data_IF_130666837036
#
_entry.id   IF_130666837036
#
_cell.length_a   1.000
_cell.length_b   1.000
_cell.length_c   1.000
_cell.angle_alpha   90.00
_cell.angle_beta   90.00
_cell.angle_gamma   90.00
#
_symmetry.space_group_name_H-M   'P 1'
#
loop_
_entity.id
_entity.type
_entity.pdbx_description
1 polymer ?
#
# COMPACT_ATOMS: atom_id res chain seq x y z
N UNK A 1 9.24 10.51 6.01
CA UNK A 1 9.03 10.56 7.29
C UNK A 1 8.43 9.24 8.03
N UNK A 2 8.64 8.15 9.09
CA UNK A 2 7.51 7.55 9.05
C UNK A 2 6.32 8.04 10.00
N UNK A 3 5.00 7.32 9.65
CA UNK A 3 3.50 8.12 10.17
C UNK A 3 2.61 7.31 10.93
N UNK A 4 2.70 7.60 12.38
CA UNK A 4 2.34 6.46 13.67
C UNK A 4 1.19 6.34 13.38
N UNK A 5 0.83 5.22 13.52
CA UNK A 5 -0.79 4.53 13.26
C UNK A 5 -0.93 4.03 14.73
N UNK A 6 -1.51 4.82 15.27
CA UNK A 6 -2.51 4.65 16.93
C UNK A 6 -3.43 3.85 16.64
N UNK A 7 -3.40 2.58 17.30
CA UNK A 7 -4.54 1.31 17.67
C UNK A 7 -4.50 1.13 18.96
N UNK A 8 -6.15 1.16 18.97
CA UNK A 8 -6.49 0.89 20.14
C UNK A 8 -6.82 -0.42 20.53
N UNK A 9 -6.43 -1.42 21.74
CA UNK A 9 -6.52 -2.55 21.84
C UNK A 9 -7.66 -2.45 23.34
N UNK A 10 -8.62 -3.56 22.85
CA UNK A 10 -9.78 -3.42 24.12
C UNK A 10 -9.44 -4.85 24.69
N UNK A 11 -9.24 -5.30 25.86
CA UNK A 11 -8.76 -6.90 26.36
C UNK A 11 -9.96 -6.87 27.31
N UNK A 12 -10.81 -7.82 27.22
CA UNK A 12 -11.83 -8.82 28.64
C UNK A 12 -11.03 -10.14 28.78
N UNK A 13 -10.83 -10.18 30.11
CA UNK A 13 -9.91 -11.42 30.61
C UNK A 13 -10.46 -11.53 31.96
N UNK A 14 -10.47 -12.68 32.76
CA UNK A 14 -10.58 -13.40 33.79
C UNK A 14 -9.65 -12.91 34.92
N UNK A 15 -9.90 -12.25 36.26
CA UNK A 15 -8.87 -11.88 36.61
C UNK A 15 -8.62 -12.70 37.88
N UNK A 16 -8.00 -13.71 37.97
CA UNK A 16 -7.61 -15.01 39.15
C UNK A 16 -7.70 -14.41 40.59
N UNK A 17 -7.47 -13.54 40.90
CA UNK A 17 -7.38 -12.48 41.89
C UNK A 17 -8.48 -12.04 42.70
N UNK A 18 -9.28 -11.70 42.00
CA UNK A 18 -10.80 -10.91 42.12
C UNK A 18 -12.00 -11.71 41.71
N UNK A 19 -11.76 -12.88 41.10
CA UNK A 19 -12.75 -14.21 41.07
C UNK A 19 -13.57 -13.38 40.20
N UNK A 20 -13.73 -12.80 39.25
CA UNK A 20 -14.47 -11.51 38.33
C UNK A 20 -13.31 -10.90 36.84
N UNK A 21 -14.35 -10.86 35.61
CA UNK A 21 -14.20 -10.60 34.25
C UNK A 21 -13.73 -8.67 34.43
N UNK A 22 -12.51 -8.38 33.96
CA UNK A 22 -12.16 -6.96 34.01
C UNK A 22 -11.81 -6.87 32.08
N UNK A 23 -12.28 -5.80 32.11
CA UNK A 23 -12.13 -5.01 30.68
C UNK A 23 -10.90 -3.97 31.15
N UNK A 24 -10.31 -3.73 29.94
CA UNK A 24 -9.63 -2.10 29.81
C UNK A 24 -9.33 -2.09 28.44
N UNK A 25 -9.31 -0.88 27.88
CA UNK A 25 -8.79 -0.21 26.70
C UNK A 25 -7.11 0.23 26.90
N UNK A 26 -6.65 -0.11 26.07
CA UNK A 26 -5.16 0.75 26.01
C UNK A 26 -4.80 1.03 24.12
N UNK A 27 -4.69 2.29 23.97
CA UNK A 27 -3.84 2.85 22.68
C UNK A 27 -2.57 2.74 23.19
N UNK A 28 -2.24 2.03 21.50
CA UNK A 28 -0.78 2.12 21.41
C UNK A 28 0.13 2.37 19.91
N UNK A 29 1.03 3.04 20.32
CA UNK A 29 1.65 4.00 19.04
C UNK A 29 2.74 2.76 18.34
N UNK A 30 1.69 2.71 16.73
CA UNK A 30 2.11 1.73 15.99
C UNK A 30 3.32 2.62 14.74
N UNK A 31 4.82 2.80 15.20
CA UNK A 31 5.54 3.48 14.03
C UNK A 31 6.12 2.60 13.40
N UNK A 32 5.69 2.70 11.77
CA UNK A 32 5.86 2.19 10.77
C UNK A 32 6.59 2.76 9.39
N UNK A 33 7.69 3.13 8.56
CA UNK A 33 7.91 3.70 7.94
C UNK A 33 7.47 3.42 6.42
N UNK A 34 6.72 5.30 6.48
CA UNK A 34 6.64 5.09 5.04
C UNK A 34 7.59 5.40 4.04
N UNK A 35 8.57 5.38 4.55
CA UNK A 35 9.83 5.74 3.41
C UNK A 35 10.01 4.58 2.66
N UNK A 36 9.74 3.15 3.06
CA UNK A 36 9.79 2.14 2.08
C UNK A 36 9.19 1.39 1.56
N UNK A 37 9.06 0.52 0.55
CA UNK A 37 7.94 0.09 -0.50
C UNK A 37 7.46 -0.53 0.37
N UNK A 38 5.90 -0.42 -0.44
CA UNK A 38 4.46 -0.53 0.11
C UNK A 38 4.08 -1.96 0.90
N UNK A 39 4.75 -2.71 0.36
CA UNK A 39 4.74 -4.58 0.43
C UNK A 39 5.28 -4.80 2.13
N UNK A 40 6.53 -3.85 2.45
CA UNK A 40 7.50 -3.73 3.73
C UNK A 40 6.69 -3.11 4.94
N UNK A 41 6.09 -2.15 4.09
CA UNK A 41 5.44 -1.54 5.36
C UNK A 41 3.86 -2.20 6.24
N UNK A 42 3.45 -3.04 4.75
CA UNK A 42 2.26 -3.68 5.37
C UNK A 42 2.76 -4.87 6.39
N UNK A 43 4.17 -5.28 5.55
CA UNK A 43 4.01 -6.18 6.27
C UNK A 43 4.54 -5.97 7.93
N UNK A 44 5.52 -4.67 7.94
CA UNK A 44 5.78 -3.52 9.31
C UNK A 44 4.08 -3.68 10.19
N UNK A 45 3.36 -3.25 9.83
CA UNK A 45 2.23 -2.86 10.10
C UNK A 45 1.28 -4.53 10.87
N UNK A 46 1.16 -5.36 9.69
CA UNK A 46 0.71 -6.79 10.32
C UNK A 46 1.77 -7.37 11.30
N UNK A 47 2.75 -7.32 11.68
CA UNK A 47 3.95 -8.57 12.71
C UNK A 47 3.47 -7.24 13.96
N UNK A 48 3.80 -6.18 13.60
CA UNK A 48 3.27 -5.03 15.27
C UNK A 48 1.83 -5.26 15.86
N UNK A 49 0.71 -5.43 14.86
CA UNK A 49 -0.26 -5.54 15.69
C UNK A 49 -0.29 -7.31 16.03
N UNK A 50 0.21 -7.97 15.42
CA UNK A 50 0.51 -9.90 15.96
C UNK A 50 1.06 -9.81 17.01
N UNK A 51 2.35 -9.06 17.27
CA UNK A 51 3.05 -9.32 18.25
C UNK A 51 2.60 -8.57 19.54
N UNK A 52 1.32 -7.52 19.29
CA UNK A 52 0.52 -7.19 20.25
C UNK A 52 -0.28 -8.29 20.86
N UNK A 53 -0.86 -8.92 20.26
CA UNK A 53 -2.19 -10.41 20.39
C UNK A 53 -1.41 -11.52 20.55
N UNK A 54 -0.24 -11.22 20.49
CA UNK A 54 0.56 -12.27 21.28
C UNK A 54 0.87 -11.94 22.87
N UNK A 55 1.18 -11.00 23.01
CA UNK A 55 2.04 -9.72 24.20
C UNK A 55 0.48 -10.45 24.79
N UNK A 56 -1.19 -9.67 24.67
CA UNK A 56 -2.16 -10.22 25.67
C UNK A 56 -2.43 -10.89 25.96
N UNK A 57 -2.44 -11.99 24.87
CA UNK A 57 -2.61 -13.72 24.97
C UNK A 57 -1.97 -14.35 25.90
N UNK A 58 -0.74 -13.94 25.97
CA UNK A 58 0.27 -14.77 26.64
C UNK A 58 -0.08 -14.27 27.95
N UNK A 59 -0.73 -13.03 28.16
CA UNK A 59 -0.04 -12.49 29.33
C UNK A 59 -1.71 -12.41 30.23
N UNK A 60 -2.90 -12.75 29.49
CA UNK A 60 -4.15 -12.99 30.02
C UNK A 60 -4.77 -14.38 29.79
N UNK A 61 -3.84 -15.20 29.48
CA UNK A 61 -3.80 -16.93 28.82
C UNK A 61 -5.33 -17.03 27.94
N UNK A 62 -5.25 -16.11 26.95
CA UNK A 62 -6.21 -16.19 26.01
C UNK A 62 -5.55 -17.04 25.06
N UNK A 63 -6.14 -18.07 23.86
CA UNK A 63 -5.80 -18.78 22.76
C UNK A 63 -5.19 -17.56 21.53
N UNK A 64 -3.66 -17.65 21.36
CA UNK A 64 -3.08 -16.87 20.80
C UNK A 64 -3.62 -17.34 19.08
N UNK A 65 -3.91 -18.95 19.11
CA UNK A 65 -5.09 -18.98 17.25
C UNK A 65 -5.66 -18.43 16.75
N UNK A 66 -6.43 -17.23 17.74
CA UNK A 66 -7.71 -17.07 17.24
C UNK A 66 -8.01 -15.47 17.29
N UNK A 67 -6.58 -14.85 17.69
CA UNK A 67 -5.98 -13.93 16.98
C UNK A 67 -5.19 -13.32 16.46
N UNK A 68 -4.75 -12.77 14.81
CA UNK A 68 -4.68 -12.78 14.21
C UNK A 68 -4.98 -11.40 13.21
N UNK A 69 -3.71 -10.97 12.61
CA UNK A 69 -3.92 -9.63 11.44
C UNK A 69 -3.52 -10.21 10.30
N UNK A 70 -3.90 -11.05 9.51
CA UNK A 70 -3.39 -11.24 7.78
C UNK A 70 -3.32 -10.16 6.80
N UNK A 71 -2.50 -9.41 6.08
CA UNK A 71 -2.51 -8.53 4.90
C UNK A 71 -1.81 -9.18 3.77
N UNK A 72 -2.57 -9.22 2.88
CA UNK A 72 -1.73 -10.30 1.78
C UNK A 72 -2.55 -9.42 0.89
N UNK A 73 -0.63 -8.75 0.31
CA UNK A 73 -1.10 -7.71 -1.03
C UNK A 73 -0.35 -8.20 -2.15
N UNK A 74 -1.22 -8.61 -3.21
CA UNK A 74 -0.98 -8.53 -4.14
C UNK A 74 -1.60 -7.77 -5.79
N UNK A 75 0.58 -7.54 -5.83
CA UNK A 75 0.82 -6.18 -6.40
C UNK A 75 0.06 -6.58 -8.04
N UNK A 76 0.62 -7.89 -7.91
CA UNK A 76 -0.28 -7.85 -10.10
C UNK A 76 -1.32 -7.66 -9.89
N UNK A 77 -2.23 -7.45 -9.47
CA UNK A 77 -3.51 -7.05 -9.31
C UNK A 77 -3.98 -5.55 -8.32
N UNK A 78 -2.84 -5.28 -7.92
CA UNK A 78 -2.82 -3.88 -7.36
C UNK A 78 -4.24 -3.91 -5.84
N UNK A 79 -4.12 -5.30 -5.46
CA UNK A 79 -4.96 -5.55 -4.73
C UNK A 79 -4.54 -5.65 -3.32
N UNK A 80 -4.72 -5.28 -1.95
CA UNK A 80 -4.60 -5.63 -0.35
C UNK A 80 -6.12 -6.35 0.07
N UNK A 81 -5.94 -7.21 0.68
CA UNK A 81 -6.90 -8.03 1.43
C UNK A 81 -6.16 -8.11 3.01
N UNK A 82 -7.16 -7.75 3.75
CA UNK A 82 -7.12 -7.30 4.98
C UNK A 82 -8.01 -8.87 5.86
N UNK A 83 -7.66 -9.56 6.29
CA UNK A 83 -8.39 -10.57 7.65
C UNK A 83 -7.72 -10.60 8.75
N UNK A 84 -8.48 -9.44 9.74
CA UNK A 84 -8.32 -9.49 11.09
C UNK A 84 -9.49 -10.55 11.44
N UNK A 85 -8.48 -11.55 12.51
CA UNK A 85 -9.31 -12.54 12.95
C UNK A 85 -9.48 -12.05 14.62
N UNK A 86 -10.73 -12.31 15.34
CA UNK A 86 -10.67 -11.83 16.17
C UNK A 86 -11.84 -12.84 17.46
N UNK A 87 -11.36 -13.93 17.75
CA UNK A 87 -13.00 -14.52 18.69
C UNK A 87 -13.16 -13.49 19.66
N UNK A 88 -14.11 -12.81 18.77
CA UNK A 88 -15.15 -12.01 20.50
C UNK A 88 -16.23 -13.18 21.30
N UNK A 89 -15.66 -13.65 22.09
CA UNK A 89 -16.07 -14.79 23.18
C UNK A 89 -16.55 -13.77 24.29
N UNK A 90 -18.00 -14.22 24.70
CA UNK A 90 -18.96 -13.34 25.66
C UNK A 90 -17.75 -13.08 27.09
N UNK A 91 -16.63 -13.85 27.24
CA UNK A 91 -15.96 -13.47 28.51
C UNK A 91 -14.48 -13.18 28.70
N UNK A 92 -14.01 -13.70 27.44
CA UNK A 92 -12.82 -13.27 27.32
C UNK A 92 -12.33 -12.58 25.61
N UNK A 93 -11.54 -11.85 25.97
CA UNK A 93 -11.76 -11.32 24.43
C UNK A 93 -10.36 -10.57 24.01
N UNK A 94 -9.75 -10.67 22.55
CA UNK A 94 -9.09 -9.48 22.74
C UNK A 94 -9.78 -8.89 21.11
N UNK A 95 -9.94 -7.25 20.97
CA UNK A 95 -10.21 -6.64 20.23
C UNK A 95 -9.38 -5.62 19.90
N UNK A 96 -9.71 -4.99 18.21
CA UNK A 96 -8.74 -3.81 18.04
C UNK A 96 -9.66 -3.01 17.23
N UNK A 97 -9.39 -1.58 17.82
CA UNK A 97 -10.23 -0.56 17.16
C UNK A 97 -9.49 0.17 16.80
N UNK A 98 -9.46 1.02 15.55
CA UNK A 98 -8.46 2.09 15.16
C UNK A 98 -8.77 3.71 15.04
N UNK A 99 -7.58 4.06 15.55
CA UNK A 99 -7.88 5.44 15.66
C UNK A 99 -8.49 5.84 14.35
N UNK A 100 -9.43 6.73 14.35
CA UNK A 100 -10.22 7.65 13.03
C UNK A 100 -9.02 8.49 12.02
N UNK A 101 -8.10 8.99 12.65
CA UNK A 101 -7.01 9.38 12.11
C UNK A 101 -6.09 8.63 11.57
N UNK A 102 -5.86 7.66 12.13
CA UNK A 102 -4.95 6.70 11.79
C UNK A 102 -5.42 6.11 10.83
N UNK A 103 -6.24 5.45 10.84
CA UNK A 103 -7.34 5.20 9.48
C UNK A 103 -7.50 5.74 8.69
N UNK A 104 -7.87 6.97 8.26
CA UNK A 104 -7.65 7.66 7.25
C UNK A 104 -6.74 7.44 6.54
N UNK A 105 -5.44 7.81 7.67
CA UNK A 105 -4.14 7.73 6.48
C UNK A 105 -3.96 6.25 6.25
N UNK A 106 -4.16 5.51 6.83
CA UNK A 106 -4.29 3.95 6.19
C UNK A 106 -4.83 3.64 5.05
N UNK A 107 -6.08 4.30 4.84
CA UNK A 107 -7.14 4.18 3.81
C UNK A 107 -5.83 5.37 2.83
N UNK A 108 -5.65 6.45 3.14
CA UNK A 108 -4.88 7.42 2.15
C UNK A 108 -3.83 6.65 1.72
N UNK A 109 -2.89 5.84 2.42
CA UNK A 109 -1.66 5.13 1.73
C UNK A 109 -2.41 3.91 0.93
N UNK A 110 -3.34 3.16 1.07
CA UNK A 110 -3.68 2.33 0.56
C UNK A 110 -4.71 3.21 -1.23
N UNK A 111 -4.42 4.70 -1.22
CA UNK A 111 -4.82 5.04 -1.92
C UNK A 111 -6.38 4.88 -2.38
N UNK A 112 -7.30 4.97 -1.14
CA UNK A 112 -8.51 4.45 -1.12
C UNK A 112 -9.25 5.97 -0.76
N UNK A 113 -10.71 6.32 -1.20
CA UNK A 113 -11.69 7.25 -0.33
C UNK A 113 -11.73 7.24 1.05
N UNK A 114 -11.41 8.09 1.51
CA UNK A 114 -11.78 8.28 2.91
C UNK A 114 -11.75 10.07 3.09
N UNK A 115 -12.98 9.77 4.32
CA UNK A 115 -13.39 11.47 4.46
C UNK A 115 -12.52 11.82 5.43
N UNK A 116 -11.84 13.17 5.71
CA UNK A 116 -11.20 13.16 6.87
C UNK A 116 -12.02 13.19 8.21
N UNK A 117 -11.59 12.93 9.24
CA UNK A 117 -12.05 12.42 10.37
C UNK A 117 -12.41 13.85 11.00
N UNK A 118 -13.83 14.34 11.79
CA UNK A 118 -13.63 14.87 12.56
C UNK A 118 -13.67 15.55 14.07
N UNK A 119 -13.36 14.28 14.53
CA UNK A 119 -12.98 14.05 15.89
C UNK A 119 -11.38 12.74 15.94
N UNK A 120 -10.42 13.74 15.24
CA UNK A 120 -9.00 12.84 15.24
C UNK A 120 -8.28 11.67 16.14
N UNK A 121 -9.29 11.59 17.30
CA UNK A 121 -8.75 11.11 18.48
C UNK A 121 -9.31 9.70 19.10
N UNK A 122 -10.87 9.91 17.92
CA UNK A 122 -11.42 8.89 18.37
C UNK A 122 -11.58 7.34 17.52
N UNK A 123 -12.11 6.32 18.28
CA UNK A 123 -11.51 4.97 17.80
C UNK A 123 -13.27 4.27 17.98
N UNK A 124 -13.52 4.37 16.96
CA UNK A 124 -15.18 3.85 16.12
C UNK A 124 -14.39 2.76 15.12
N UNK A 125 -13.94 2.31 14.40
CA UNK A 125 -13.89 1.88 13.14
C UNK A 125 -13.79 0.13 13.35
N UNK A 126 -14.84 -0.56 13.48
CA UNK A 126 -15.44 -1.30 14.21
C UNK A 126 -14.86 -2.57 13.13
N UNK A 127 -14.24 -2.48 12.10
CA UNK A 127 -13.64 -4.00 10.52
C UNK A 127 -12.92 -3.36 9.35
N UNK A 128 -11.62 -3.33 9.60
CA UNK A 128 -10.60 -3.36 8.67
C UNK A 128 -10.78 -4.87 7.28
N UNK A 129 -11.41 -5.57 7.78
CA UNK A 129 -12.11 -6.57 6.96
C UNK A 129 -12.03 -6.22 5.50
N UNK A 130 -11.77 -6.92 5.02
CA UNK A 130 -12.05 -6.72 3.08
C UNK A 130 -10.65 -6.75 1.99
N UNK A 131 -11.29 -6.46 0.79
CA UNK A 131 -10.21 -6.24 -0.29
C UNK A 131 -10.71 -4.96 -0.50
N UNK A 132 -9.19 -3.85 -0.40
CA UNK A 132 -8.91 -2.74 -0.92
C UNK A 132 -8.20 -3.07 -2.67
N UNK A 133 -8.97 -2.28 -3.81
CA UNK A 133 -8.40 -2.69 -5.16
C UNK A 133 -8.09 -0.80 -5.76
N UNK A 134 -7.54 -0.93 -7.44
CA UNK A 134 -6.53 0.20 -7.40
C UNK A 134 -5.98 0.69 -6.12
N UNK A 135 -4.95 -0.08 -5.36
CA UNK A 135 -4.05 0.22 -4.56
C UNK A 135 -2.69 0.56 -5.67
N UNK A 136 -2.25 1.56 -4.55
CA UNK A 136 -1.05 2.77 -5.44
C UNK A 136 0.43 2.11 -4.76
N UNK A 137 1.17 1.40 -5.66
CA UNK A 137 2.39 1.31 -5.01
C UNK A 137 3.39 1.98 -6.11
N UNK A 138 3.89 2.53 -5.61
CA UNK A 138 4.97 3.36 -6.42
C UNK A 138 6.05 3.09 -6.76
N UNK A 139 6.51 1.98 -6.48
CA UNK A 139 7.66 1.17 -6.56
C UNK A 139 7.60 -0.07 -7.45
N UNK A 140 5.98 -0.52 -7.84
CA UNK A 140 5.59 -1.18 -8.78
C UNK A 140 4.90 -0.18 -9.99
N UNK A 141 5.34 1.18 -10.30
CA UNK A 141 4.88 1.56 -11.27
C UNK A 141 5.70 0.99 -12.69
N UNK A 142 4.98 0.70 -13.93
CA UNK A 142 5.54 0.21 -14.92
C UNK A 142 5.31 1.50 -15.77
N UNK A 143 6.09 1.90 -16.63
CA UNK A 143 6.41 2.84 -17.73
C UNK A 143 5.96 2.50 -18.86
N UNK A 144 5.24 3.11 -19.33
CA UNK A 144 5.07 3.11 -21.06
C UNK A 144 5.56 3.92 -21.73
N UNK A 145 5.77 3.94 -23.26
CA UNK A 145 6.03 4.95 -23.95
C UNK A 145 5.48 4.72 -25.60
N UNK A 146 5.30 5.04 -26.25
CA UNK A 146 5.24 4.64 -27.98
C UNK A 146 4.52 6.20 -28.30
N UNK A 147 5.55 5.98 -29.52
CA UNK A 147 4.97 6.83 -31.36
C UNK A 147 3.55 5.71 -31.36
N UNK A 148 2.20 6.47 -32.02
CA UNK A 148 0.97 6.12 -32.46
C UNK A 148 1.31 4.71 -33.41
N UNK A 149 1.09 3.44 -32.79
CA UNK A 149 1.11 2.56 -33.97
C UNK A 149 2.24 1.40 -33.07
N UNK A 150 2.84 1.35 -32.30
CA UNK A 150 3.98 0.37 -31.86
C UNK A 150 3.22 -0.66 -30.61
N UNK A 151 3.28 -1.85 -31.56
CA UNK A 151 3.23 -2.96 -30.24
C UNK A 151 4.16 -3.25 -29.20
N UNK A 152 4.36 -3.43 -28.20
CA UNK A 152 5.04 -3.55 -26.93
C UNK A 152 5.65 -2.29 -26.65
N UNK A 153 4.66 -1.21 -25.71
CA UNK A 153 4.75 0.34 -24.82
C UNK A 153 5.76 -0.16 -23.85
N UNK A 154 6.12 -0.86 -23.07
CA UNK A 154 6.61 -1.01 -22.07
C UNK A 154 8.09 -0.60 -22.28
N UNK A 155 8.25 0.45 -21.13
CA UNK A 155 9.81 1.39 -21.15
C UNK A 155 10.47 0.95 -19.70
N UNK A 156 9.99 1.09 -19.00
CA UNK A 156 10.88 0.59 -17.78
C UNK A 156 9.80 0.43 -16.71
N UNK A 157 10.69 -0.19 -14.85
CA UNK A 157 9.84 -0.39 -14.30
C UNK A 157 10.17 1.61 -13.04
N UNK A 158 9.63 1.48 -12.10
CA UNK A 158 10.06 2.62 -11.25
C UNK A 158 11.47 2.39 -10.80
N UNK A 159 12.54 3.28 -10.46
CA UNK A 159 13.32 3.64 -9.87
C UNK A 159 14.67 2.69 -11.52
N UNK A 160 13.86 2.18 -12.45
CA UNK A 160 15.54 1.81 -13.04
C UNK A 160 15.59 3.05 -13.57
N UNK A 161 17.53 2.83 -13.51
CA UNK A 161 18.30 3.85 -14.18
C UNK A 161 19.31 2.87 -14.52
N UNK A 162 19.03 3.93 -16.69
CA UNK A 162 19.73 3.26 -17.59
C UNK A 162 21.24 4.53 -18.61
N UNK A 163 22.27 3.56 -18.78
CA UNK A 163 23.13 4.66 -19.15
C UNK A 163 22.89 4.91 -20.30
N UNK A 164 22.22 4.01 -20.47
CA UNK A 164 22.37 4.02 -22.34
C UNK A 164 21.02 3.72 -22.49
N UNK A 165 20.55 4.13 -23.46
CA UNK A 165 19.00 4.33 -24.26
C UNK A 165 18.07 2.98 -23.96
N UNK A 166 17.29 3.05 -23.75
CA UNK A 166 16.52 1.37 -23.23
C UNK A 166 16.13 0.28 -24.75
N UNK A 167 15.60 1.81 -25.58
CA UNK A 167 14.48 1.47 -26.62
C UNK A 167 15.03 2.60 -27.72
N UNK A 168 14.91 1.90 -28.78
CA UNK A 168 14.78 2.59 -29.93
C UNK A 168 13.73 2.60 -30.74
N UNK A 169 13.07 3.98 -30.79
CA UNK A 169 11.85 4.47 -31.32
C UNK A 169 12.04 4.63 -33.11
N UNK A 170 11.34 3.55 -34.06
CA UNK A 170 11.50 4.35 -35.64
C UNK A 170 10.78 5.16 -35.83
N UNK A 171 11.27 6.13 -36.02
CA UNK A 171 10.63 7.97 -36.87
C UNK A 171 9.29 7.78 -37.57
N UNK A 172 8.29 7.93 -37.45
CA UNK A 172 6.69 8.00 -37.87
C UNK A 172 6.80 7.66 -39.29
N UNK A 173 6.54 6.82 -40.37
CA UNK A 173 5.96 6.72 -41.28
C UNK A 173 5.24 7.21 -41.92
N UNK A 174 4.11 8.33 -41.88
CA UNK A 174 3.04 8.98 -41.86
C UNK A 174 2.55 9.71 -40.94
N UNK A 175 1.77 10.89 -41.48
CA UNK A 175 1.49 12.17 -40.12
C UNK A 175 2.09 12.44 -39.11
N UNK A 176 1.68 12.84 -38.01
CA UNK A 176 2.06 13.78 -36.69
C UNK A 176 1.61 12.29 -35.72
N UNK A 177 2.65 11.82 -35.56
CA UNK A 177 2.61 10.91 -34.60
C UNK A 177 2.78 11.39 -33.00
N UNK A 178 1.83 11.23 -31.94
CA UNK A 178 1.90 11.92 -30.57
C UNK A 178 2.80 11.32 -30.19
N UNK A 179 3.84 11.40 -29.43
CA UNK A 179 4.62 10.47 -28.18
C UNK A 179 3.90 10.89 -27.67
N UNK A 180 3.68 9.27 -26.76
CA UNK A 180 2.49 8.83 -25.49
C UNK A 180 3.53 8.28 -24.51
N UNK A 181 3.34 8.68 -23.15
CA UNK A 181 4.22 8.34 -22.09
C UNK A 181 2.17 8.34 -21.05
N UNK A 182 2.69 6.53 -20.81
CA UNK A 182 1.44 6.44 -19.88
C UNK A 182 2.30 5.76 -18.61
N UNK A 183 1.41 5.35 -17.30
CA UNK A 183 1.68 4.22 -16.15
C UNK A 183 0.62 3.78 -16.13
N UNK A 184 1.36 1.97 -15.33
CA UNK A 184 0.29 1.15 -15.39
C UNK A 184 0.80 0.82 -13.94
N UNK A 185 -0.03 0.12 -12.91
CA UNK A 185 0.72 -0.77 -11.68
C UNK A 185 0.95 -2.07 -12.32
N UNK A 186 -0.34 -2.70 -13.14
CA UNK A 186 -0.75 -3.67 -13.45
C UNK A 186 -0.29 -4.46 -14.84
N UNK A 187 -0.05 -3.48 -15.46
CA UNK A 187 0.89 -3.79 -16.87
C UNK A 187 -0.53 -3.18 -17.64
N UNK A 188 -1.78 -2.86 -17.31
CA UNK A 188 -3.27 -2.38 -17.88
C UNK A 188 -3.67 -1.53 -18.16
N UNK A 189 -4.34 -1.18 -16.37
CA UNK A 189 -5.32 -0.03 -16.37
C UNK A 189 -3.98 1.32 -16.48
N UNK A 190 -4.39 2.44 -16.71
CA UNK A 190 -3.56 3.41 -16.97
C UNK A 190 -4.31 4.69 -15.86
N UNK A 191 -3.08 5.40 -15.34
CA UNK A 191 -3.14 5.60 -14.03
C UNK A 191 -2.13 7.18 -14.18
N UNK A 192 -2.85 8.00 -13.35
CA UNK A 192 -1.57 8.99 -13.29
C UNK A 192 -1.21 9.60 -12.13
N UNK A 193 0.19 9.18 -11.66
CA UNK A 193 0.42 9.70 -10.68
C UNK A 193 0.42 11.03 -10.32
N UNK A 194 0.08 11.45 -9.18
CA UNK A 194 -0.26 13.02 -8.49
C UNK A 194 0.71 13.42 -7.94
N UNK A 195 1.79 12.62 -7.24
CA UNK A 195 2.55 12.99 -6.17
C UNK A 195 3.80 12.10 -6.43
N UNK A 196 4.34 12.00 -7.80
CA UNK A 196 5.32 11.52 -7.97
C UNK A 196 6.36 11.80 -9.24
N UNK A 197 7.91 11.85 -8.48
CA UNK A 197 8.62 12.78 -9.68
C UNK A 197 9.05 11.89 -10.46
N UNK A 198 8.59 12.38 -11.62
CA UNK A 198 9.54 11.34 -12.72
C UNK A 198 10.34 12.24 -13.83
N UNK A 199 11.48 12.09 -14.19
CA UNK A 199 12.53 12.17 -15.01
C UNK A 199 12.39 11.34 -16.07
N UNK A 200 12.23 11.75 -17.50
CA UNK A 200 12.40 11.18 -18.87
C UNK A 200 13.34 12.03 -19.78
N UNK A 201 14.23 11.05 -20.02
CA UNK A 201 15.38 11.98 -21.11
C UNK A 201 14.71 11.31 -22.26
N UNK A 202 14.32 12.29 -23.62
CA UNK A 202 14.17 11.78 -24.81
C UNK A 202 15.59 12.25 -25.68
N UNK A 203 16.37 11.30 -26.68
CA UNK A 203 17.33 11.45 -27.29
C UNK A 203 16.42 11.55 -28.68
N UNK A 204 17.14 12.06 -29.54
CA UNK A 204 16.85 12.32 -31.22
C UNK A 204 18.22 11.38 -31.65
N UNK A 205 18.12 10.74 -32.46
CA UNK A 205 19.35 10.31 -33.41
C UNK A 205 19.23 10.40 -34.85
N UNK A 206 19.92 11.39 -35.45
CA UNK A 206 19.59 11.99 -37.18
C UNK A 206 20.69 10.86 -37.48
N UNK A 207 20.56 10.14 -38.66
CA UNK A 207 21.70 9.84 -39.10
C UNK A 207 22.26 10.58 -40.70
N UNK A 208 23.08 11.52 -40.45
CA UNK A 208 23.66 12.56 -41.61
C UNK A 208 23.92 12.17 -42.69
N UNK A 209 24.69 10.99 -42.83
CA UNK A 209 24.96 10.28 -44.05
C UNK A 209 24.04 9.79 -45.24
N UNK A 210 22.85 9.58 -44.75
CA UNK A 210 21.63 9.05 -45.84
C UNK A 210 20.82 10.23 -46.16
N UNK A 211 21.12 11.14 -45.88
CA UNK A 211 19.80 12.58 -46.46
C UNK A 211 21.05 13.27 -47.30
N UNK A 212 22.11 13.57 -47.33
CA UNK A 212 23.01 14.51 -48.35
C UNK A 212 23.25 13.81 -49.38
N UNK A 213 22.10 13.43 -50.70
CA UNK A 213 22.89 13.52 -51.91
C UNK A 213 23.70 14.90 -52.79
N UNK A 214 24.59 14.77 -52.22
CA UNK A 214 25.04 15.95 -53.39
C UNK A 214 25.09 15.65 -54.87
#
# INVERSE_FOLDING_TARGET
MGFPFTVAFEVRYYNKEKRTYEKFEQGKLLQVSLLVNLETTLQAFQEKINDIYLEYAKQYNIDEGEYHLDILYDRKNATVKINRIEDLGEDVYISTKYNNLAWYRFLRMLNQPAEYPVHPNFYEVENPNGTYENVFDSDAIIVHASFSGAQNSFLCLANDFYEKPTKLYEPPSGSISDFQVWFTTDGRKRIIPLYHAFYLELSFIYNYYRTVKI
#
